data_IF_427788208852
#
_entry.id   IF_427788208852
#
_cell.length_a   1.000
_cell.length_b   1.000
_cell.length_c   1.000
_cell.angle_alpha   90.00
_cell.angle_beta   90.00
_cell.angle_gamma   90.00
#
_symmetry.space_group_name_H-M   'P 1'
#
loop_
_entity.id
_entity.type
_entity.pdbx_description
1 polymer ?
#
# COMPACT_ATOMS: atom_id res chain seq x y z
N UNK A 1 -57.76 -15.12 -20.98
CA UNK A 1 -56.30 -15.21 -20.03
C UNK A 1 -55.10 -15.10 -20.57
N UNK A 2 -54.65 -13.80 -20.48
CA UNK A 2 -53.35 -13.55 -21.24
C UNK A 2 -52.07 -13.29 -20.31
N UNK A 3 -51.32 -14.83 -20.83
CA UNK A 3 -50.09 -14.69 -19.75
C UNK A 3 -48.69 -13.70 -21.11
N UNK A 4 -48.74 -12.23 -21.49
CA UNK A 4 -47.74 -11.69 -21.55
C UNK A 4 -48.05 -10.65 -21.12
N UNK A 5 -46.91 -10.10 -19.99
CA UNK A 5 -45.82 -8.80 -20.48
C UNK A 5 -44.62 -8.94 -19.35
N UNK A 6 -44.48 -10.34 -18.83
CA UNK A 6 -43.46 -10.21 -18.00
C UNK A 6 -41.82 -10.38 -18.87
N UNK A 7 -41.53 -10.74 -20.14
CA UNK A 7 -40.23 -10.50 -20.54
C UNK A 7 -39.74 -9.20 -21.19
N UNK A 8 -41.17 -8.42 -21.73
CA UNK A 8 -40.61 -7.02 -21.55
C UNK A 8 -39.90 -6.05 -20.67
N UNK A 9 -40.60 -6.45 -19.57
CA UNK A 9 -40.19 -5.39 -18.33
C UNK A 9 -38.95 -6.11 -18.02
N UNK A 10 -38.46 -7.38 -17.40
CA UNK A 10 -37.05 -7.49 -17.72
C UNK A 10 -36.39 -7.65 -18.67
N UNK A 11 -36.69 -7.19 -19.72
CA UNK A 11 -35.80 -6.74 -21.06
C UNK A 11 -35.23 -5.26 -21.00
N UNK A 12 -36.03 -4.26 -20.19
CA UNK A 12 -36.07 -3.00 -19.93
C UNK A 12 -35.09 -2.73 -18.66
N UNK A 13 -35.56 -3.08 -17.50
CA UNK A 13 -35.03 -3.30 -16.56
C UNK A 13 -32.94 -3.39 -16.35
N UNK A 14 -32.78 -4.71 -17.54
CA UNK A 14 -31.52 -5.15 -18.11
C UNK A 14 -30.59 -4.04 -18.61
N UNK A 15 -31.42 -3.14 -19.61
CA UNK A 15 -30.89 -2.08 -20.51
C UNK A 15 -30.85 -0.51 -19.72
N UNK A 16 -31.73 -0.15 -18.86
CA UNK A 16 -31.78 0.45 -17.70
C UNK A 16 -30.24 0.08 -16.61
N UNK A 17 -30.20 -0.92 -16.10
CA UNK A 17 -28.95 -1.56 -15.42
C UNK A 17 -27.43 -1.11 -16.14
N UNK A 18 -27.79 -1.69 -17.03
CA UNK A 18 -26.77 -1.75 -18.42
C UNK A 18 -26.04 -0.14 -18.68
N UNK A 19 -26.78 0.37 -18.83
CA UNK A 19 -27.21 2.26 -18.62
C UNK A 19 -26.47 2.73 -17.66
N UNK A 20 -26.70 2.36 -16.22
CA UNK A 20 -26.41 2.68 -15.01
C UNK A 20 -24.57 2.64 -14.87
N UNK A 21 -24.37 1.37 -14.75
CA UNK A 21 -23.01 0.42 -15.07
C UNK A 21 -22.11 1.39 -15.79
N UNK A 22 -22.75 1.47 -17.23
CA UNK A 22 -21.76 2.52 -18.04
C UNK A 22 -21.29 3.51 -17.67
N UNK A 23 -22.53 4.32 -17.32
CA UNK A 23 -22.38 6.03 -16.69
C UNK A 23 -21.61 5.85 -15.47
N UNK A 24 -21.12 5.05 -14.46
CA UNK A 24 -20.56 5.09 -13.39
C UNK A 24 -19.18 4.47 -13.94
N UNK A 25 -18.54 3.54 -14.85
CA UNK A 25 -17.86 3.34 -15.41
C UNK A 25 -16.64 4.41 -16.34
N UNK A 26 -17.96 5.12 -17.07
CA UNK A 26 -17.40 6.26 -17.82
C UNK A 26 -17.27 7.96 -17.10
N UNK A 27 -17.87 7.52 -15.84
CA UNK A 27 -17.30 8.87 -14.93
C UNK A 27 -16.06 8.31 -14.22
N UNK A 28 -15.64 6.70 -13.67
CA UNK A 28 -14.55 6.37 -12.98
C UNK A 28 -13.62 6.69 -14.37
N UNK A 29 -13.64 6.25 -15.68
CA UNK A 29 -12.22 6.37 -16.43
C UNK A 29 -12.23 8.30 -16.50
N UNK A 30 -13.43 8.94 -16.77
CA UNK A 30 -12.61 10.30 -17.14
C UNK A 30 -12.27 10.68 -15.78
N UNK A 31 -12.40 10.29 -14.49
CA UNK A 31 -11.71 11.01 -13.38
C UNK A 31 -10.30 9.64 -13.57
N UNK A 32 -10.25 8.82 -13.91
CA UNK A 32 -8.93 8.50 -13.74
C UNK A 32 -7.91 9.25 -14.93
N UNK A 33 -8.53 9.23 -15.95
CA UNK A 33 -7.67 10.04 -17.52
C UNK A 33 -7.90 11.49 -16.81
N UNK A 34 -8.24 12.36 -16.12
CA UNK A 34 -8.00 13.22 -15.33
C UNK A 34 -6.95 13.53 -14.59
N UNK A 35 -7.33 11.79 -13.44
CA UNK A 35 -5.71 12.50 -12.62
C UNK A 35 -4.83 12.11 -13.41
N UNK A 36 -4.91 11.09 -14.22
CA UNK A 36 -3.38 10.64 -15.07
C UNK A 36 -2.72 11.96 -15.90
N UNK A 37 -3.59 12.65 -16.21
CA UNK A 37 -3.29 14.12 -17.31
C UNK A 37 -2.62 15.12 -16.35
N UNK A 38 -3.22 14.92 -14.84
CA UNK A 38 -2.78 16.30 -14.02
C UNK A 38 -1.37 15.76 -13.29
N UNK A 39 -0.87 13.93 -13.42
CA UNK A 39 0.25 13.69 -13.13
C UNK A 39 1.13 13.72 -14.22
N UNK A 40 0.88 13.73 -15.18
CA UNK A 40 1.84 13.97 -16.41
C UNK A 40 2.22 15.12 -16.79
N UNK A 41 1.33 16.20 -16.65
CA UNK A 41 1.42 17.79 -16.43
C UNK A 41 2.14 18.54 -15.62
N UNK A 42 1.83 17.51 -14.25
CA UNK A 42 2.98 17.49 -12.92
C UNK A 42 4.38 17.28 -13.04
N UNK A 43 4.48 16.29 -13.73
CA UNK A 43 6.45 15.60 -14.21
C UNK A 43 6.58 16.37 -15.16
N UNK A 44 6.04 17.08 -15.93
CA UNK A 44 6.46 17.80 -17.26
C UNK A 44 6.96 19.02 -16.62
N UNK A 45 5.95 19.36 -15.52
CA UNK A 45 6.41 20.99 -14.70
C UNK A 45 7.10 20.66 -13.73
N UNK A 46 7.64 19.59 -13.20
CA UNK A 46 8.94 19.74 -12.26
C UNK A 46 9.78 19.30 -13.46
N UNK A 47 9.70 18.24 -14.27
CA UNK A 47 10.98 18.92 -15.21
C UNK A 47 11.73 20.06 -15.79
N UNK A 48 10.31 20.79 -16.21
CA UNK A 48 10.68 21.90 -16.78
C UNK A 48 11.47 22.93 -15.97
N UNK A 49 10.83 22.45 -14.25
CA UNK A 49 11.22 23.80 -13.21
C UNK A 49 12.71 23.09 -13.09
N UNK A 50 12.93 22.04 -13.05
CA UNK A 50 14.49 21.82 -12.49
C UNK A 50 15.25 22.16 -13.89
N UNK A 51 14.82 22.54 -15.27
CA UNK A 51 15.40 23.06 -16.16
C UNK A 51 15.93 24.34 -16.23
N UNK A 52 15.09 24.88 -15.44
CA UNK A 52 15.51 26.61 -15.48
C UNK A 52 15.95 27.25 -14.11
N UNK A 53 17.14 28.09 -14.13
CA UNK A 53 18.28 28.11 -12.96
C UNK A 53 17.30 29.33 -12.07
N UNK A 54 16.33 29.70 -11.86
CA UNK A 54 15.43 30.72 -11.06
C UNK A 54 14.28 30.30 -10.82
N UNK A 55 13.73 29.32 -10.72
CA UNK A 55 12.50 29.25 -10.27
C UNK A 55 11.74 29.04 -8.63
N UNK A 56 11.10 29.91 -8.76
CA UNK A 56 11.14 29.74 -6.77
C UNK A 56 9.86 28.82 -6.72
N UNK A 57 10.15 28.06 -5.72
CA UNK A 57 8.71 26.74 -5.08
C UNK A 57 7.83 27.31 -5.09
N UNK A 58 7.50 28.44 -4.69
CA UNK A 58 5.90 28.85 -5.07
C UNK A 58 5.20 28.90 -6.04
N UNK A 59 5.84 28.88 -7.54
CA UNK A 59 5.78 28.82 -9.12
C UNK A 59 5.44 27.78 -9.00
N UNK A 60 6.44 26.64 -9.18
CA UNK A 60 5.74 25.11 -8.87
C UNK A 60 4.49 24.83 -8.81
N UNK A 61 4.55 24.84 -7.10
CA UNK A 61 2.94 24.95 -6.43
C UNK A 61 2.08 25.32 -7.39
N UNK A 62 2.36 26.76 -7.43
CA UNK A 62 0.73 27.59 -8.83
C UNK A 62 0.70 26.40 -9.78
N UNK A 63 1.60 26.25 -10.59
CA UNK A 63 1.88 25.57 -11.95
C UNK A 63 0.72 24.07 -11.44
N UNK A 64 1.24 23.22 -10.21
CA UNK A 64 0.42 22.27 -10.17
C UNK A 64 -0.74 22.22 -9.62
N UNK A 65 -1.21 23.27 -8.96
CA UNK A 65 -2.44 23.90 -8.41
C UNK A 65 -3.38 23.87 -9.77
N UNK A 66 -3.01 24.57 -10.82
CA UNK A 66 -3.75 24.76 -12.37
C UNK A 66 -3.62 23.93 -12.76
N UNK A 67 -2.79 22.50 -12.76
CA UNK A 67 -3.29 21.36 -13.59
C UNK A 67 -4.34 20.79 -12.75
N UNK A 68 -4.38 20.53 -11.37
CA UNK A 68 -5.74 20.16 -10.76
C UNK A 68 -6.70 20.85 -10.66
N UNK A 69 -6.94 21.88 -11.14
CA UNK A 69 -8.00 22.56 -11.12
C UNK A 69 -8.76 22.59 -12.37
N UNK A 70 -7.79 22.01 -13.78
CA UNK A 70 -8.67 21.75 -14.85
C UNK A 70 -9.00 20.26 -15.10
N UNK A 71 -8.13 19.43 -14.33
CA UNK A 71 -8.57 17.89 -13.96
C UNK A 71 -10.01 17.76 -13.05
N UNK A 72 -10.19 18.73 -11.82
CA UNK A 72 -11.48 18.85 -11.33
C UNK A 72 -12.60 19.44 -11.87
N UNK A 73 -12.13 20.03 -12.98
CA UNK A 73 -13.06 20.73 -14.10
C UNK A 73 -14.32 19.49 -14.26
N UNK A 74 -13.15 18.45 -14.93
CA UNK A 74 -14.01 17.14 -15.95
C UNK A 74 -14.61 16.94 -14.96
N UNK A 75 -14.04 16.29 -14.05
CA UNK A 75 -14.71 15.08 -12.64
C UNK A 75 -16.09 15.95 -12.76
N UNK A 76 -16.17 17.48 -11.91
CA UNK A 76 -17.18 17.76 -11.77
C UNK A 76 -18.49 17.63 -12.76
N UNK A 77 -17.84 18.11 -13.76
CA UNK A 77 -19.23 17.50 -14.91
C UNK A 77 -20.16 15.98 -15.11
N UNK A 78 -18.94 15.40 -15.17
CA UNK A 78 -19.10 14.02 -15.07
C UNK A 78 -19.58 13.58 -14.18
N UNK A 79 -19.48 14.14 -12.56
CA UNK A 79 -20.18 13.74 -11.45
C UNK A 79 -21.77 14.23 -11.05
N UNK A 80 -22.12 15.87 -12.06
CA UNK A 80 -22.99 16.41 -12.02
C UNK A 80 -24.05 15.34 -12.93
N UNK A 81 -23.89 14.94 -13.61
CA UNK A 81 -24.39 13.83 -14.51
C UNK A 81 -25.06 12.49 -14.10
N UNK A 82 -23.87 12.29 -13.41
CA UNK A 82 -24.00 10.87 -12.18
C UNK A 82 -24.69 11.33 -11.44
N UNK A 83 -24.77 12.40 -10.79
CA UNK A 83 -26.14 13.08 -9.64
C UNK A 83 -27.54 12.98 -10.33
N UNK A 84 -27.18 13.90 -11.35
CA UNK A 84 -28.82 13.78 -12.28
C UNK A 84 -29.43 12.91 -12.54
N UNK A 85 -28.06 11.33 -13.17
CA UNK A 85 -29.12 10.20 -13.47
C UNK A 85 -29.49 9.38 -12.22
N UNK A 86 -28.85 9.68 -11.01
CA UNK A 86 -29.20 8.79 -9.57
C UNK A 86 -30.35 9.27 -9.20
N UNK A 87 -30.53 10.66 -9.52
CA UNK A 87 -32.44 11.86 -9.14
C UNK A 87 -33.18 11.59 -10.05
N UNK A 88 -33.08 10.27 -10.79
CA UNK A 88 -34.12 10.20 -12.01
C UNK A 88 -35.16 9.22 -11.32
N UNK A 89 -36.42 9.65 -11.34
CA UNK A 89 -37.20 8.47 -10.82
C UNK A 89 -37.49 7.16 -11.16
N UNK A 90 -37.24 7.14 -12.26
CA UNK A 90 -36.65 5.34 -13.06
C UNK A 90 -35.48 4.90 -12.65
N UNK A 91 -34.74 5.64 -11.64
CA UNK A 91 -33.76 4.87 -11.15
C UNK A 91 -33.99 4.33 -9.68
N UNK A 92 -34.41 3.48 -9.22
CA UNK A 92 -34.56 3.19 -8.20
C UNK A 92 -33.57 2.33 -7.24
N UNK A 93 -33.56 2.53 -5.98
CA UNK A 93 -32.21 1.65 -5.06
C UNK A 93 -32.23 -0.02 -5.50
N UNK A 94 -33.43 -0.71 -6.05
CA UNK A 94 -33.29 -1.89 -7.04
C UNK A 94 -32.88 -2.02 -7.73
N UNK A 95 -32.83 -1.49 -8.59
CA UNK A 95 -32.01 -1.38 -9.30
C UNK A 95 -30.56 -1.29 -8.92
N UNK A 96 -30.50 -0.05 -8.62
CA UNK A 96 -29.03 0.26 -8.41
C UNK A 96 -28.20 -1.06 -7.81
N UNK A 97 -29.22 -1.61 -6.68
CA UNK A 97 -28.70 -2.96 -6.19
C UNK A 97 -28.79 -4.41 -6.76
N UNK A 98 -29.32 -4.29 -7.90
CA UNK A 98 -29.26 -5.54 -8.87
C UNK A 98 -27.98 -4.95 -9.28
N UNK A 99 -27.29 -4.18 -9.81
CA UNK A 99 -25.89 -3.38 -10.57
C UNK A 99 -25.00 -3.63 -9.72
N UNK A 100 -25.28 -3.95 -8.41
CA UNK A 100 -24.23 -4.01 -7.26
C UNK A 100 -22.61 -4.47 -7.18
N UNK A 101 -22.87 -5.29 -7.37
CA UNK A 101 -21.81 -6.14 -8.00
C UNK A 101 -20.79 -5.82 -9.03
N UNK A 102 -21.53 -5.47 -10.26
CA UNK A 102 -20.93 -4.76 -11.24
C UNK A 102 -20.37 -3.35 -11.22
N UNK A 103 -20.93 -2.45 -10.05
CA UNK A 103 -20.97 -1.25 -9.92
C UNK A 103 -19.25 -1.05 -8.57
N UNK A 104 -19.42 -2.63 -7.81
CA UNK A 104 -18.01 -2.32 -7.25
C UNK A 104 -16.77 -2.83 -8.37
N UNK A 105 -17.13 -3.44 -8.91
CA UNK A 105 -16.18 -4.15 -9.80
C UNK A 105 -15.69 -2.71 -10.72
N UNK A 106 -15.85 -1.44 -10.78
CA UNK A 106 -15.30 -0.98 -12.06
C UNK A 106 -14.03 0.25 -10.74
N UNK A 107 -13.16 0.05 -11.63
CA UNK A 107 -11.50 0.21 -10.31
C UNK A 107 -11.57 1.90 -10.47
N UNK A 108 -10.89 2.54 -9.66
CA UNK A 108 -10.85 4.24 -9.15
C UNK A 108 -12.59 4.86 -9.49
N UNK A 109 -13.30 4.32 -9.16
CA UNK A 109 -14.23 4.87 -9.08
C UNK A 109 -13.90 6.08 -7.86
N UNK A 110 -14.56 7.67 -8.28
CA UNK A 110 -14.17 8.40 -7.22
C UNK A 110 -15.25 8.52 -6.15
N UNK A 111 -14.43 8.97 -4.81
CA UNK A 111 -15.14 9.17 -3.95
C UNK A 111 -16.66 10.18 -4.02
N UNK A 112 -16.56 10.80 -4.90
CA UNK A 112 -17.86 11.43 -4.62
C UNK A 112 -19.46 10.63 -5.59
N UNK A 113 -18.78 10.41 -6.10
CA UNK A 113 -19.72 9.19 -7.35
C UNK A 113 -19.75 8.08 -6.47
N UNK A 114 -19.07 7.46 -5.18
CA UNK A 114 -19.11 6.30 -4.55
C UNK A 114 -20.21 6.74 -3.40
N UNK A 115 -20.04 7.71 -3.30
CA UNK A 115 -20.91 8.12 -2.10
C UNK A 115 -22.45 9.05 -2.18
N UNK A 116 -22.33 8.98 -3.55
CA UNK A 116 -23.86 9.30 -4.17
C UNK A 116 -24.67 8.25 -4.35
N UNK A 117 -23.90 7.05 -4.58
CA UNK A 117 -24.56 5.86 -4.91
C UNK A 117 -25.08 5.52 -3.96
N UNK A 118 -23.91 5.55 -2.43
CA UNK A 118 -24.36 4.99 -1.59
C UNK A 118 -25.66 5.41 -1.08
N UNK A 119 -25.64 7.37 -1.34
CA UNK A 119 -27.05 7.81 -0.72
C UNK A 119 -28.31 7.52 -1.68
N UNK A 120 -27.95 7.42 -2.87
CA UNK A 120 -29.14 6.47 -3.76
C UNK A 120 -29.61 4.95 -3.52
N UNK A 121 -29.30 4.88 -2.19
CA UNK A 121 -29.77 3.75 -1.73
C UNK A 121 -28.98 1.89 -2.06
N UNK A 122 -27.35 2.48 -2.84
CA UNK A 122 -26.82 1.09 -2.56
C UNK A 122 -26.24 0.35 -1.55
N UNK A 123 -27.44 -0.72 -1.03
CA UNK A 123 -27.31 -1.57 -0.11
C UNK A 123 -26.14 -2.34 -0.41
N UNK A 124 -25.17 -2.39 -0.49
CA UNK A 124 -23.78 -3.49 -0.71
C UNK A 124 -23.80 -4.87 0.43
N UNK A 125 -24.60 -6.18 -0.40
CA UNK A 125 -23.87 -6.65 0.43
C UNK A 125 -22.32 -7.50 0.06
N UNK A 126 -21.66 -6.87 0.76
CA UNK A 126 -20.15 -7.25 0.74
C UNK A 126 -19.77 -7.92 1.59
N UNK A 127 -19.41 -9.56 1.00
CA UNK A 127 -18.96 -10.62 1.74
C UNK A 127 -17.16 -10.14 2.24
N UNK A 128 -17.30 -10.62 3.64
CA UNK A 128 -15.58 -10.78 4.48
C UNK A 128 -14.79 -10.78 3.30
N UNK A 129 -15.13 -12.17 2.53
CA UNK A 129 -14.27 -12.71 1.22
C UNK A 129 -13.82 -11.89 0.33
N UNK A 130 -15.07 -11.66 -0.30
CA UNK A 130 -15.32 -9.96 -1.50
C UNK A 130 -14.06 -8.99 -1.13
N UNK A 131 -14.71 -8.43 0.12
CA UNK A 131 -13.27 -7.58 0.45
C UNK A 131 -12.19 -7.93 0.16
N UNK A 132 -11.17 -8.93 1.42
CA UNK A 132 -10.21 -9.34 1.82
C UNK A 132 -9.71 -9.62 0.06
N UNK A 133 -10.70 -10.57 -0.77
CA UNK A 133 -10.19 -10.67 -1.95
C UNK A 133 -9.96 -9.77 -3.02
N UNK A 134 -10.60 -8.52 -2.92
CA UNK A 134 -10.10 -7.09 -3.23
C UNK A 134 -9.29 -6.48 -2.90
N UNK A 135 -8.83 -6.59 -1.67
CA UNK A 135 -7.70 -5.82 -0.75
C UNK A 135 -6.74 -6.30 -1.36
N UNK A 136 -6.82 -7.90 -1.50
CA UNK A 136 -5.11 -9.23 -1.71
C UNK A 136 -4.90 -8.34 -3.48
N UNK A 137 -6.15 -8.39 -3.91
CA UNK A 137 -5.40 -7.78 -5.79
C UNK A 137 -5.78 -6.38 -5.79
N UNK A 138 -5.05 -6.08 -4.92
CA UNK A 138 -4.93 -4.53 -4.45
C UNK A 138 -6.23 -3.45 -5.33
N UNK A 139 -7.04 -3.64 -5.59
CA UNK A 139 -7.95 -3.64 -6.37
C UNK A 139 -8.03 -1.83 -6.03
N UNK A 140 -8.09 -0.96 -6.77
CA UNK A 140 -8.22 0.66 -6.31
C UNK A 140 -9.82 0.85 -6.46
N UNK A 141 -10.34 1.17 -4.93
CA UNK A 141 -11.98 1.85 -5.23
C UNK A 141 -12.72 0.95 -3.80
N UNK A 142 -12.31 -0.08 -3.01
CA UNK A 142 -12.63 -0.85 -2.15
C UNK A 142 -12.38 -0.04 -1.24
N UNK A 143 -11.81 0.41 -0.63
CA UNK A 143 -11.98 1.79 0.42
C UNK A 143 -12.46 3.10 0.20
N UNK A 144 -12.60 3.67 -1.33
CA UNK A 144 -13.69 4.47 -1.55
C UNK A 144 -15.18 4.03 -1.13
N UNK A 145 -15.67 3.00 -1.13
CA UNK A 145 -16.76 2.07 -0.51
C UNK A 145 -17.04 2.51 0.77
N UNK A 146 -16.09 1.82 1.40
CA UNK A 146 -16.07 1.81 2.91
C UNK A 146 -16.69 3.21 3.85
N UNK A 147 -15.64 4.05 3.13
CA UNK A 147 -15.21 5.91 3.23
C UNK A 147 -17.41 6.45 2.45
N UNK A 148 -17.47 5.57 1.70
CA UNK A 148 -18.90 6.09 1.09
C UNK A 148 -19.83 5.80 2.07
N UNK A 149 -19.62 5.03 2.66
CA UNK A 149 -20.75 4.44 4.00
C UNK A 149 -20.05 5.23 4.95
N UNK A 150 -18.99 5.52 5.38
CA UNK A 150 -18.78 6.21 6.60
C UNK A 150 -18.94 7.30 6.86
N UNK A 151 -19.28 8.21 5.46
CA UNK A 151 -19.22 9.12 5.44
C UNK A 151 -21.15 9.59 5.41
N UNK A 152 -21.86 8.72 5.87
CA UNK A 152 -23.33 8.62 6.10
C UNK A 152 -23.69 7.88 7.48
N UNK A 153 -23.33 8.42 8.72
CA UNK A 153 -23.12 7.44 9.86
C UNK A 153 -24.89 6.42 9.63
N UNK A 154 -25.89 6.83 9.77
CA UNK A 154 -27.27 5.92 9.82
C UNK A 154 -26.99 5.01 8.41
N UNK A 155 -26.34 5.12 7.18
CA UNK A 155 -26.37 4.57 6.38
C UNK A 155 -25.61 3.50 6.78
N UNK A 156 -24.24 3.50 7.26
CA UNK A 156 -23.26 2.69 7.93
C UNK A 156 -23.38 1.76 9.01
N UNK A 157 -24.55 2.39 9.97
CA UNK A 157 -24.87 1.01 10.87
C UNK A 157 -26.30 0.51 10.24
N UNK A 158 -26.78 0.62 9.52
CA UNK A 158 -27.93 -0.27 8.86
C UNK A 158 -27.26 -1.23 8.03
N UNK A 159 -26.15 -0.69 7.16
CA UNK A 159 -24.91 -1.13 5.97
C UNK A 159 -23.72 -2.79 7.01
N UNK A 160 -23.54 -2.15 8.29
CA UNK A 160 -22.97 -3.09 8.81
C UNK A 160 -23.64 -3.69 9.66
N UNK A 161 -24.98 -3.54 9.88
CA UNK A 161 -26.08 -4.56 11.03
C UNK A 161 -25.54 -6.32 9.85
N UNK A 162 -25.22 -6.47 8.53
CA UNK A 162 -25.67 -6.99 7.95
C UNK A 162 -24.10 -7.94 7.62
N UNK A 163 -23.06 -7.58 8.43
CA UNK A 163 -21.43 -7.60 8.30
C UNK A 163 -21.02 -8.26 9.72
N UNK A 164 -20.31 -9.28 9.51
CA UNK A 164 -19.35 -10.61 10.44
C UNK A 164 -19.07 -9.05 11.27
N UNK A 165 -19.26 -9.44 12.85
CA UNK A 165 -18.96 -8.61 13.84
C UNK A 165 -17.64 -8.31 14.06
N UNK A 166 -16.62 -9.14 13.67
CA UNK A 166 -15.34 -8.71 13.53
C UNK A 166 -14.62 -7.30 12.56
N UNK A 167 -15.45 -7.59 11.13
CA UNK A 167 -15.36 -6.23 9.98
C UNK A 167 -16.28 -5.11 10.36
N UNK A 168 -17.56 -5.47 10.81
CA UNK A 168 -18.47 -4.16 11.52
C UNK A 168 -17.41 -3.54 12.52
N UNK A 169 -16.97 -4.41 13.41
CA UNK A 169 -15.90 -3.32 14.63
C UNK A 169 -14.99 -2.91 13.92
N UNK A 170 -14.32 -3.41 12.53
CA UNK A 170 -13.42 -2.32 11.51
C UNK A 170 -13.86 -1.30 11.15
N UNK A 171 -14.93 -1.77 10.40
CA UNK A 171 -15.32 -0.57 9.39
C UNK A 171 -16.26 0.47 10.43
N UNK A 172 -16.96 0.23 11.89
CA UNK A 172 -17.70 1.25 12.54
C UNK A 172 -16.87 1.88 13.59
N UNK A 173 -14.90 1.13 14.16
CA UNK A 173 -14.68 1.57 14.88
C UNK A 173 -14.58 2.87 15.40
N UNK A 174 -14.90 3.81 14.86
CA UNK A 174 -14.70 5.21 15.14
C UNK A 174 -16.13 5.88 16.03
N UNK A 175 -17.51 4.95 15.30
CA UNK A 175 -19.16 5.31 16.30
C UNK A 175 -19.34 4.14 17.55
N UNK A 176 -18.47 3.15 17.51
CA UNK A 176 -18.78 2.71 18.99
C UNK A 176 -18.02 2.64 20.30
N UNK A 177 -17.15 4.41 20.01
CA UNK A 177 -16.98 4.81 21.50
C UNK A 177 -15.95 4.11 21.94
N UNK A 178 -15.15 2.93 22.16
CA UNK A 178 -14.28 2.16 22.27
C UNK A 178 -14.21 0.76 21.71
N UNK A 179 -13.07 0.68 21.00
CA UNK A 179 -12.54 -0.43 20.13
C UNK A 179 -12.14 -1.62 21.77
N UNK A 180 -12.88 -2.62 21.62
CA UNK A 180 -12.75 -3.86 22.32
C UNK A 180 -11.85 -4.39 21.54
N UNK A 181 -10.13 -4.93 21.66
CA UNK A 181 -9.88 -6.31 21.23
C UNK A 181 -9.93 -7.45 21.21
N UNK A 182 -10.32 -7.38 22.57
CA UNK A 182 -10.69 -8.93 23.27
C UNK A 182 -12.17 -9.13 22.75
N UNK A 183 -13.21 -8.32 21.97
CA UNK A 183 -14.62 -8.61 21.81
C UNK A 183 -14.46 -9.27 20.43
N UNK A 184 -13.58 -8.65 19.83
CA UNK A 184 -13.35 -9.15 18.49
C UNK A 184 -12.36 -10.41 17.98
N UNK A 185 -11.71 -10.58 18.84
CA UNK A 185 -10.87 -11.81 18.97
C UNK A 185 -11.37 -12.65 20.07
N UNK A 186 -11.97 -12.66 20.74
CA UNK A 186 -12.81 -13.55 21.55
C UNK A 186 -13.25 -14.46 20.93
N UNK A 187 -13.86 -15.01 20.04
CA UNK A 187 -13.83 -15.93 19.13
C UNK A 187 -12.87 -16.66 18.27
N UNK A 188 -13.01 -17.89 18.41
CA UNK A 188 -11.21 -18.12 17.81
C UNK A 188 -11.41 -18.34 16.23
N UNK A 189 -10.98 -17.34 15.20
CA UNK A 189 -10.88 -17.04 14.21
C UNK A 189 -10.23 -18.10 13.60
N UNK A 190 -10.79 -18.51 12.09
CA UNK A 190 -9.88 -19.46 12.17
C UNK A 190 -8.36 -18.46 11.41
N UNK A 191 -6.86 -19.18 11.21
CA UNK A 191 -6.12 -18.33 10.22
C UNK A 191 -6.31 -17.79 9.17
N UNK A 192 -7.19 -18.14 8.23
CA UNK A 192 -7.85 -17.35 6.97
C UNK A 192 -8.33 -16.47 7.16
N UNK A 193 -9.70 -16.12 7.94
CA UNK A 193 -10.34 -15.10 8.61
C UNK A 193 -9.33 -13.85 9.08
N UNK A 194 -8.18 -14.47 9.97
CA UNK A 194 -7.55 -13.30 10.57
C UNK A 194 -6.93 -13.06 9.38
N UNK A 195 -5.93 -13.18 8.70
CA UNK A 195 -5.74 -12.70 7.40
C UNK A 195 -6.47 -12.01 6.31
N UNK A 196 -7.97 -12.17 6.54
CA UNK A 196 -8.70 -11.54 5.16
C UNK A 196 -9.13 -10.21 6.21
N UNK A 197 -9.10 -10.57 7.09
CA UNK A 197 -9.18 -9.33 8.07
C UNK A 197 -8.38 -8.12 8.28
N UNK A 198 -7.02 -8.77 8.29
CA UNK A 198 -5.56 -7.73 8.24
C UNK A 198 -5.31 -7.26 7.07
N UNK A 199 -5.71 -8.10 5.60
CA UNK A 199 -5.70 -7.22 4.30
C UNK A 199 -6.75 -6.03 4.33
N UNK A 200 -7.77 -6.66 4.89
CA UNK A 200 -9.12 -5.50 4.29
C UNK A 200 -8.52 -4.01 5.82
N UNK A 201 -8.03 -4.59 6.71
CA UNK A 201 -7.82 -3.32 8.24
C UNK A 201 -7.01 -2.90 7.14
N UNK A 202 -5.39 -2.92 6.36
CA UNK A 202 -4.51 -2.35 6.23
C UNK A 202 -5.00 -1.33 5.13
N UNK A 203 -5.72 -1.62 3.92
CA UNK A 203 -6.44 -0.77 2.87
C UNK A 203 -7.25 0.33 3.34
N UNK A 204 -7.80 0.10 4.72
CA UNK A 204 -8.76 0.82 5.57
C UNK A 204 -7.38 2.14 6.03
N UNK A 205 -6.53 2.08 6.50
CA UNK A 205 -5.50 2.67 7.49
C UNK A 205 -4.66 3.30 6.22
N UNK A 206 -4.20 2.48 4.92
CA UNK A 206 -3.56 3.53 4.05
C UNK A 206 -4.15 4.28 3.68
N UNK A 207 -5.66 4.16 3.30
CA UNK A 207 -6.25 5.76 2.55
C UNK A 207 -7.06 6.64 4.09
N UNK A 208 -6.82 6.32 5.23
CA UNK A 208 -6.63 7.74 5.95
C UNK A 208 -5.35 7.81 6.33
N UNK A 209 -4.14 7.33 6.24
CA UNK A 209 -2.83 7.89 5.60
C UNK A 209 -2.69 9.22 4.61
N UNK A 210 -3.90 8.77 3.55
CA UNK A 210 -3.78 9.95 2.23
C UNK A 210 -4.32 11.15 2.73
N UNK A 211 -5.50 11.11 3.52
CA UNK A 211 -6.31 12.90 3.60
C UNK A 211 -5.74 13.37 5.09
N UNK A 212 -4.93 13.35 5.61
CA UNK A 212 -3.87 13.99 6.42
C UNK A 212 -2.65 15.17 5.40
N UNK A 213 -3.05 14.73 4.20
CA UNK A 213 -2.53 15.83 3.51
C UNK A 213 -3.09 17.38 3.18
N UNK A 214 -4.16 17.25 3.47
CA UNK A 214 -5.36 18.50 3.56
C UNK A 214 -5.46 19.33 4.50
N UNK A 215 -4.74 19.44 4.87
CA UNK A 215 -4.97 20.56 5.96
C UNK A 215 -6.24 20.40 6.86
N UNK A 216 -7.02 20.05 7.07
CA UNK A 216 -8.43 20.12 7.74
C UNK A 216 -7.94 19.62 9.11
N UNK A 217 -7.84 21.04 10.18
CA UNK A 217 -8.40 21.14 11.43
C UNK A 217 -9.00 20.35 12.34
N UNK A 218 -8.71 18.45 12.04
CA UNK A 218 -9.93 18.11 13.04
C UNK A 218 -8.78 17.58 13.85
N UNK A 219 -8.56 18.73 14.54
CA UNK A 219 -7.94 18.35 15.78
C UNK A 219 -8.63 17.19 16.67
N UNK A 220 -8.27 15.76 16.60
CA UNK A 220 -8.81 14.67 17.47
C UNK A 220 -7.99 13.55 17.51
N UNK A 221 -7.50 12.82 18.47
CA UNK A 221 -7.09 11.63 18.82
C UNK A 221 -7.56 10.49 17.59
N UNK A 222 -8.72 10.83 17.28
CA UNK A 222 -9.43 10.01 16.07
C UNK A 222 -9.07 9.46 14.98
N UNK A 223 -8.15 9.94 14.46
CA UNK A 223 -7.09 9.62 13.17
C UNK A 223 -6.05 8.35 13.19
N UNK A 224 -6.10 8.18 14.34
CA UNK A 224 -5.12 7.01 14.72
C UNK A 224 -5.66 5.53 14.78
N UNK A 225 -6.85 5.07 15.06
CA UNK A 225 -7.70 4.69 15.02
C UNK A 225 -7.34 2.98 14.20
N UNK A 226 -7.49 3.50 12.90
CA UNK A 226 -7.04 2.27 12.11
C UNK A 226 -6.24 1.82 12.25
N UNK A 227 -4.80 2.66 12.24
CA UNK A 227 -3.53 1.95 12.60
C UNK A 227 -2.85 1.04 13.72
N UNK A 228 -4.07 2.23 14.90
CA UNK A 228 -3.53 1.29 16.01
C UNK A 228 -4.88 0.29 16.05
N UNK A 229 -5.44 -0.09 16.01
CA UNK A 229 -6.37 -1.24 15.53
C UNK A 229 -5.71 -2.80 15.04
N UNK A 230 -4.54 -2.07 13.75
CA UNK A 230 -4.09 -3.40 13.20
C UNK A 230 -2.55 -3.49 14.11
N UNK A 231 -2.17 -2.85 14.95
CA UNK A 231 -0.91 -2.97 16.29
C UNK A 231 -1.64 -3.36 17.13
N UNK A 232 -3.20 -3.43 17.75
CA UNK A 232 -3.42 -4.54 18.36
C UNK A 232 -3.76 -5.68 18.18
N UNK A 233 -4.15 -6.11 16.91
CA UNK A 233 -4.49 -7.17 16.08
C UNK A 233 -3.07 -7.92 16.47
N UNK A 234 -2.14 -6.96 15.96
CA UNK A 234 -0.63 -7.71 15.89
C UNK A 234 0.05 -7.99 17.38
N UNK A 235 -0.18 -7.36 18.37
CA UNK A 235 0.81 -7.16 20.01
C UNK A 235 -0.32 -7.93 20.52
N UNK A 236 -1.67 -8.16 19.92
CA UNK A 236 -2.24 -9.67 20.53
C UNK A 236 -2.09 -11.05 20.12
N UNK A 237 -0.63 -10.90 20.28
CA UNK A 237 -0.16 -12.53 19.77
C UNK A 237 -0.40 -13.48 20.45
N UNK A 238 -1.03 -13.19 21.52
CA UNK A 238 -1.30 -14.11 22.98
C UNK A 238 -2.50 -14.82 22.26
N UNK A 239 -3.13 -14.04 21.19
CA UNK A 239 -4.54 -15.13 20.79
C UNK A 239 -4.07 -16.06 19.67
N UNK A 240 -4.62 -16.66 19.81
CA UNK A 240 -4.07 -18.26 19.00
C UNK A 240 -4.28 -17.91 17.18
N UNK A 241 -5.10 -17.69 16.78
CA UNK A 241 -5.55 -17.10 15.57
C UNK A 241 -4.35 -16.25 15.10
N UNK A 242 -3.70 -15.55 15.37
CA UNK A 242 -2.31 -14.36 14.42
C UNK A 242 -1.03 -15.67 14.67
N UNK A 243 -0.53 -16.49 15.49
CA UNK A 243 0.17 -17.53 15.82
C UNK A 243 -0.12 -18.39 14.61
N UNK A 244 -1.53 -18.68 14.23
CA UNK A 244 -1.75 -19.91 13.27
C UNK A 244 -1.53 -19.29 12.07
N UNK A 245 -1.33 -18.50 11.67
CA UNK A 245 -1.34 -17.50 10.21
C UNK A 245 -0.41 -18.77 9.48
N UNK A 246 -0.85 -19.16 8.41
CA UNK A 246 0.24 -19.78 7.46
C UNK A 246 1.49 -18.65 6.96
N UNK A 247 2.13 -19.09 6.71
CA UNK A 247 3.77 -18.23 6.07
C UNK A 247 3.33 -17.56 4.31
N UNK A 248 2.34 -18.43 4.10
CA UNK A 248 2.32 -17.42 2.43
C UNK A 248 0.89 -16.68 2.73
N UNK A 249 0.50 -16.21 4.10
CA UNK A 249 -0.73 -15.31 4.52
C UNK A 249 0.02 -14.46 4.40
N UNK A 250 1.09 -14.11 5.58
CA UNK A 250 2.50 -13.66 5.96
C UNK A 250 2.67 -12.61 4.87
N UNK A 251 3.12 -13.77 3.87
CA UNK A 251 4.08 -13.39 2.48
C UNK A 251 2.96 -12.36 1.83
N UNK A 252 1.73 -12.57 1.67
CA UNK A 252 0.68 -11.79 0.84
C UNK A 252 0.09 -10.41 1.57
N UNK A 253 0.39 -10.64 2.82
CA UNK A 253 0.15 -9.48 3.75
C UNK A 253 0.88 -8.51 4.05
N UNK A 254 2.68 -8.74 3.78
CA UNK A 254 3.49 -8.20 4.15
C UNK A 254 3.61 -7.70 2.74
N UNK A 255 3.57 -8.11 1.57
CA UNK A 255 3.19 -7.68 -0.43
C UNK A 255 2.21 -6.69 0.09
N UNK A 256 1.21 -6.99 0.06
CA UNK A 256 0.22 -5.69 0.41
C UNK A 256 0.92 -4.85 1.18
N UNK A 257 1.04 -4.46 2.25
CA UNK A 257 1.57 -3.61 2.78
C UNK A 257 2.88 -2.75 2.20
N UNK A 258 4.14 -3.44 1.88
CA UNK A 258 4.71 -2.82 1.16
C UNK A 258 4.04 -2.13 -0.08
N UNK A 259 2.89 -2.46 -1.26
CA UNK A 259 2.30 -2.14 -2.26
C UNK A 259 1.41 -0.71 -1.38
N UNK A 260 1.23 -0.89 -0.41
CA UNK A 260 0.58 0.21 0.16
C UNK A 260 1.17 1.21 0.61
N UNK A 261 2.44 0.90 1.14
CA UNK A 261 3.19 1.75 1.64
C UNK A 261 3.74 2.95 0.63
N UNK A 262 3.97 2.39 -0.60
CA UNK A 262 4.54 2.58 -1.70
C UNK A 262 3.64 3.78 -2.21
N UNK A 263 2.09 4.10 -2.08
CA UNK A 263 1.17 4.75 -2.62
C UNK A 263 1.05 6.09 -1.05
N UNK A 264 1.80 6.16 -0.07
CA UNK A 264 1.68 7.20 0.98
C UNK A 264 2.47 7.91 0.93
N UNK A 265 2.24 9.27 0.85
CA UNK A 265 3.44 10.29 0.65
C UNK A 265 3.79 11.13 1.71
N UNK A 266 3.30 10.42 2.92
CA UNK A 266 2.98 11.33 4.29
C UNK A 266 4.32 10.66 5.41
N UNK A 267 5.31 11.73 5.49
CA UNK A 267 6.32 10.46 6.36
C UNK A 267 5.33 10.35 7.97
N UNK A 268 4.54 10.51 8.68
CA UNK A 268 4.81 10.01 10.07
C UNK A 268 3.94 8.81 9.87
N UNK A 269 3.00 8.64 8.54
CA UNK A 269 2.25 7.24 8.23
C UNK A 269 3.34 6.69 7.91
N UNK A 270 4.26 6.61 7.22
CA UNK A 270 5.25 5.49 6.84
C UNK A 270 6.41 5.04 7.63
N UNK A 271 6.66 5.28 9.40
CA UNK A 271 6.73 5.01 10.36
C UNK A 271 5.71 3.76 10.97
N UNK A 272 4.49 4.46 11.08
CA UNK A 272 3.77 3.09 11.58
C UNK A 272 3.77 1.68 10.42
N UNK A 273 3.20 2.42 9.29
CA UNK A 273 3.51 1.22 8.07
C UNK A 273 5.06 0.30 8.58
N UNK A 274 6.07 0.98 8.67
CA UNK A 274 7.67 0.14 8.94
C UNK A 274 7.06 -0.82 10.23
N UNK A 275 6.16 0.15 10.94
CA UNK A 275 5.93 -0.59 12.38
C UNK A 275 5.23 -1.93 11.97
N UNK A 276 4.17 -1.79 11.26
CA UNK A 276 3.50 -3.00 10.83
C UNK A 276 4.32 -4.29 9.98
N UNK A 277 4.64 -3.80 9.25
CA UNK A 277 6.39 -4.85 8.79
C UNK A 277 6.77 -5.22 9.67
N UNK A 278 6.95 -4.67 10.56
CA UNK A 278 8.10 -4.98 11.32
C UNK A 278 7.51 -6.34 12.63
N UNK A 279 6.12 -6.09 12.45
CA UNK A 279 5.30 -7.35 13.69
C UNK A 279 4.73 -7.98 12.65
N UNK A 280 4.75 -8.16 11.69
CA UNK A 280 4.33 -8.91 10.54
C UNK A 280 5.29 -10.32 10.39
N UNK A 281 6.65 -9.36 10.51
CA UNK A 281 7.99 -10.13 10.51
C UNK A 281 8.25 -10.91 11.82
N UNK A 282 7.96 -10.49 13.00
CA UNK A 282 8.14 -10.95 14.13
C UNK A 282 7.02 -12.10 14.43
N UNK A 283 5.90 -12.51 13.31
CA UNK A 283 5.18 -13.52 13.40
C UNK A 283 5.80 -15.06 13.78
N UNK A 284 5.53 -15.75 14.31
CA UNK A 284 6.35 -17.34 13.77
C UNK A 284 6.26 -18.04 12.59
N UNK A 285 5.02 -17.67 11.66
CA UNK A 285 5.22 -17.88 10.26
C UNK A 285 6.14 -17.41 9.55
N UNK A 286 6.55 -16.13 10.22
CA UNK A 286 7.15 -15.03 9.12
C UNK A 286 8.95 -16.14 8.83
N UNK A 287 9.30 -16.93 9.84
CA UNK A 287 10.47 -17.33 9.18
C UNK A 287 10.28 -18.40 8.69
N UNK A 288 9.19 -19.02 7.90
CA UNK A 288 8.98 -19.94 7.39
C UNK A 288 8.67 -19.52 5.47
N UNK A 289 8.43 -17.62 5.79
CA UNK A 289 8.36 -17.51 4.01
C UNK A 289 9.70 -18.03 3.24
N UNK A 290 9.43 -18.35 2.08
CA UNK A 290 10.60 -18.44 1.43
C UNK A 290 11.66 -17.65 1.22
N UNK A 291 12.88 -17.77 1.20
CA UNK A 291 14.00 -16.77 1.34
C UNK A 291 13.99 -16.14 -0.33
N UNK A 292 13.67 -16.72 -1.53
CA UNK A 292 13.98 -16.31 -2.30
C UNK A 292 12.20 -14.73 -2.05
N UNK A 293 11.37 -15.31 -1.74
CA UNK A 293 10.23 -14.16 -1.61
C UNK A 293 10.88 -13.17 -0.60
N UNK A 294 11.73 -13.17 -0.01
CA UNK A 294 12.14 -11.85 1.11
C UNK A 294 12.97 -11.62 0.45
N UNK A 295 13.85 -11.87 -0.38
CA UNK A 295 15.16 -11.14 -1.48
C UNK A 295 14.01 -10.54 -2.30
N UNK A 296 13.06 -10.51 -3.16
CA UNK A 296 12.29 -10.06 -3.80
C UNK A 296 11.69 -9.12 -3.71
N UNK A 297 11.38 -8.99 -1.85
CA UNK A 297 10.48 -7.74 -1.55
C UNK A 297 11.44 -7.63 -1.11
N UNK A 298 12.99 -7.61 -0.45
CA UNK A 298 14.03 -6.60 -0.32
C UNK A 298 14.30 -5.82 -1.78
N UNK A 299 14.57 -6.22 -2.62
CA UNK A 299 14.70 -5.55 -4.20
C UNK A 299 13.79 -4.39 -4.86
N UNK A 300 12.36 -4.68 -4.60
CA UNK A 300 11.42 -4.08 -4.48
C UNK A 300 11.05 -2.68 -3.87
N UNK A 301 11.56 -3.08 -2.46
CA UNK A 301 11.35 -1.88 -1.41
C UNK A 301 12.77 -1.04 -2.19
N UNK A 302 13.88 -1.68 -2.35
CA UNK A 302 14.97 -1.02 -3.20
C UNK A 302 15.19 0.02 -3.88
N UNK A 303 14.38 -0.55 -5.18
CA UNK A 303 14.50 -0.24 -6.63
C UNK A 303 13.23 1.17 -6.29
N UNK A 304 12.04 1.19 -5.73
CA UNK A 304 11.50 2.57 -5.41
C UNK A 304 12.10 3.42 -4.02
N UNK A 305 12.96 4.42 -4.08
CA UNK A 305 13.39 5.25 -3.69
C UNK A 305 12.19 6.28 -3.47
N UNK A 306 11.56 5.87 -2.33
CA UNK A 306 10.79 7.39 -2.30
C UNK A 306 10.70 8.14 -0.59
N UNK A 307 11.83 8.96 -0.66
CA UNK A 307 11.90 9.88 0.29
C UNK A 307 12.94 9.60 1.33
N UNK A 308 13.09 9.82 2.76
CA UNK A 308 13.90 9.33 3.60
C UNK A 308 13.23 7.93 4.34
N UNK A 309 12.84 6.64 3.29
CA UNK A 309 12.34 5.25 3.63
C UNK A 309 13.68 4.23 3.38
N UNK A 310 14.64 4.40 3.94
CA UNK A 310 15.64 3.66 3.68
C UNK A 310 15.27 2.49 4.97
N UNK A 311 14.73 2.64 5.66
CA UNK A 311 13.95 2.04 7.27
C UNK A 311 12.82 0.67 6.74
N UNK A 312 12.67 1.19 5.18
CA UNK A 312 11.56 0.13 5.17
C UNK A 312 12.06 -1.31 4.87
N UNK A 313 13.04 -1.35 4.33
CA UNK A 313 14.40 -2.78 3.84
C UNK A 313 14.36 -3.46 5.50
N UNK A 314 14.24 -2.84 6.20
CA UNK A 314 14.61 -3.45 7.83
C UNK A 314 14.42 -4.73 8.14
N UNK A 315 12.44 -5.02 8.22
CA UNK A 315 12.41 -5.69 8.72
C UNK A 315 12.42 -6.96 7.93
N UNK A 316 12.47 -7.24 6.62
CA UNK A 316 13.36 -8.36 5.26
C UNK A 316 14.20 -8.69 5.84
N UNK A 317 15.20 -7.82 5.89
CA UNK A 317 16.75 -7.91 6.22
C UNK A 317 17.22 -8.49 7.46
N UNK A 318 16.02 -8.14 8.15
CA UNK A 318 15.86 -9.25 10.30
C UNK A 318 16.00 -10.39 9.29
N UNK A 319 14.89 -10.80 9.08
CA UNK A 319 14.74 -11.72 8.61
C UNK A 319 15.59 -12.76 7.48
N UNK A 320 16.14 -12.14 6.77
CA UNK A 320 16.82 -12.75 6.01
C UNK A 320 18.51 -13.34 6.93
N UNK A 321 18.71 -11.87 7.48
CA UNK A 321 19.89 -12.51 8.46
C UNK A 321 19.51 -13.77 9.64
N UNK A 322 18.33 -14.06 9.30
CA UNK A 322 18.28 -15.40 10.39
C UNK A 322 17.86 -16.70 9.10
N UNK A 323 18.10 -16.49 8.35
CA UNK A 323 18.21 -17.88 6.92
C UNK A 323 19.72 -18.27 6.33
N UNK A 324 20.00 -19.28 5.44
CA UNK A 324 21.13 -19.29 4.92
C UNK A 324 20.64 -18.69 3.13
N UNK A 325 21.20 -18.23 2.78
CA UNK A 325 20.92 -17.73 1.48
C UNK A 325 22.03 -18.50 0.43
N UNK A 326 21.42 -18.80 -0.90
CA UNK A 326 22.11 -19.59 -2.16
C UNK A 326 23.36 -18.55 -2.76
N UNK A 327 24.09 -19.28 -3.67
CA UNK A 327 24.71 -17.79 -3.87
C UNK A 327 24.32 -16.89 -4.91
N UNK A 328 23.17 -17.63 -5.54
CA UNK A 328 22.48 -16.83 -6.70
C UNK A 328 21.19 -15.69 -5.96
N UNK A 329 20.95 -15.77 -4.53
CA UNK A 329 20.21 -15.30 -3.84
C UNK A 329 21.54 -13.96 -3.23
N UNK A 330 22.54 -14.37 -2.67
CA UNK A 330 23.30 -13.50 -2.38
C UNK A 330 24.19 -12.42 -3.44
N UNK A 331 23.97 -13.39 -4.73
CA UNK A 331 24.21 -12.45 -6.05
C UNK A 331 23.55 -11.30 -6.26
N UNK A 332 22.09 -11.62 -5.95
CA UNK A 332 20.74 -10.79 -6.49
C UNK A 332 20.64 -9.59 -5.20
N UNK A 333 21.07 -9.67 -3.86
CA UNK A 333 21.68 -8.69 -3.23
C UNK A 333 22.32 -7.97 -3.23
N UNK A 334 23.50 -8.64 -3.78
CA UNK A 334 25.09 -7.47 -3.74
C UNK A 334 25.03 -6.68 -5.09
N UNK A 335 23.81 -7.10 -6.23
CA UNK A 335 23.64 -6.44 -6.88
C UNK A 335 23.28 -5.04 -7.05
N UNK A 336 22.35 -5.14 -6.04
CA UNK A 336 21.71 -3.86 -5.42
C UNK A 336 22.33 -2.67 -4.97
N UNK A 337 23.84 -3.01 -4.48
CA UNK A 337 24.91 -1.99 -4.50
C UNK A 337 25.34 -1.52 -5.82
N UNK A 338 24.58 -1.40 -6.82
CA UNK A 338 25.27 -1.31 -8.32
C UNK A 338 24.19 -0.26 -8.77
N UNK A 339 24.31 1.00 -9.85
CA UNK A 339 23.29 1.71 -10.14
C UNK A 339 22.53 2.59 -9.53
N UNK A 340 21.54 2.72 -10.01
CA UNK A 340 20.38 3.40 -8.56
C UNK A 340 19.77 3.32 -7.24
N UNK A 341 20.14 2.00 -6.99
CA UNK A 341 20.26 0.99 -5.83
C UNK A 341 20.86 1.23 -4.80
N UNK A 342 22.34 2.02 -5.48
CA UNK A 342 23.24 1.30 -4.75
C UNK A 342 23.63 2.07 -3.25
N UNK A 343 23.21 3.58 -3.24
CA UNK A 343 23.05 4.24 -2.31
C UNK A 343 22.20 4.12 -1.09
N UNK A 344 20.72 3.61 -1.47
CA UNK A 344 19.97 3.01 -0.78
C UNK A 344 19.96 1.64 -0.31
N UNK A 345 20.73 0.72 -1.00
CA UNK A 345 21.53 -0.18 -0.60
C UNK A 345 21.92 -0.31 0.41
N UNK A 346 23.38 0.09 0.45
CA UNK A 346 24.07 0.43 1.13
C UNK A 346 23.57 1.04 2.73
N UNK A 347 22.98 1.94 2.69
CA UNK A 347 22.51 2.26 3.55
C UNK A 347 21.72 1.40 4.58
N UNK A 348 20.80 0.37 3.82
CA UNK A 348 19.88 -0.12 4.50
C UNK A 348 20.64 -1.62 5.21
N UNK A 349 22.12 -1.76 4.32
CA UNK A 349 22.98 -3.33 4.67
C UNK A 349 23.84 -2.90 5.34
N UNK A 350 24.03 -1.41 5.71
CA UNK A 350 24.87 -0.85 6.76
C UNK A 350 23.99 -1.08 7.97
N UNK A 351 22.84 -1.50 8.17
CA UNK A 351 22.29 -0.97 9.66
C UNK A 351 22.39 -2.93 10.43
N UNK A 352 22.51 -2.74 11.46
CA UNK A 352 22.36 -3.67 12.25
C UNK A 352 21.26 -4.30 12.12
N UNK A 353 21.33 -5.76 11.85
CA UNK A 353 20.49 -6.69 12.26
C UNK A 353 20.99 -7.70 13.04
N UNK A 354 20.32 -7.83 14.68
CA UNK A 354 20.48 -8.75 15.43
C UNK A 354 22.01 -8.78 15.99
N UNK A 355 22.65 -7.14 15.91
CA UNK A 355 23.64 -7.32 16.56
C UNK A 355 25.47 -7.08 15.31
N UNK A 356 24.85 -7.69 14.48
CA UNK A 356 25.55 -7.52 13.43
C UNK A 356 25.08 -7.06 12.29
N UNK A 357 26.03 -6.09 11.50
CA UNK A 357 25.67 -5.66 10.19
C UNK A 357 25.03 -6.26 8.92
N UNK A 358 24.06 -6.31 8.28
CA UNK A 358 23.58 -6.84 7.31
C UNK A 358 24.47 -7.32 6.15
N UNK A 359 25.45 -6.42 5.82
CA UNK A 359 26.47 -6.36 4.81
C UNK A 359 27.33 -7.22 5.28
N UNK A 360 27.91 -7.42 6.42
CA UNK A 360 29.25 -8.52 7.28
C UNK A 360 28.51 -9.48 7.00
N UNK A 361 27.49 -10.34 7.46
CA UNK A 361 26.73 -11.49 7.24
C UNK A 361 26.50 -11.88 5.83
N UNK A 362 26.12 -10.78 4.87
CA UNK A 362 25.61 -11.37 3.18
C UNK A 362 27.34 -11.29 2.88
N UNK A 363 28.59 -10.92 3.14
CA UNK A 363 29.44 -10.97 3.01
C UNK A 363 30.71 -12.15 3.34
N UNK A 364 30.39 -12.56 4.54
CA UNK A 364 30.30 -14.20 5.35
C UNK A 364 29.51 -15.57 4.28
N UNK A 365 29.11 -15.11 3.44
CA UNK A 365 28.14 -16.31 2.78
C UNK A 365 28.87 -17.04 2.08
N UNK A 366 28.87 -18.09 1.72
CA UNK A 366 29.22 -19.18 0.50
C UNK A 366 29.38 -18.55 -1.02
N UNK A 367 30.39 -18.04 -1.84
CA UNK A 367 30.04 -17.67 -2.75
C UNK A 367 29.88 -15.84 -2.87
N UNK A 368 30.17 -15.85 -1.99
CA UNK A 368 29.53 -13.76 -2.18
C UNK A 368 30.92 -13.18 -3.04
N UNK A 369 32.24 -13.49 -2.16
CA UNK A 369 33.11 -13.01 -3.46
C UNK A 369 33.68 -13.24 -4.65
N UNK A 370 33.18 -13.82 -5.18
CA UNK A 370 32.99 -15.08 -6.45
C UNK A 370 31.69 -14.13 -6.96
N UNK A 371 30.77 -14.11 -6.23
CA UNK A 371 29.64 -13.05 -6.62
C UNK A 371 29.91 -11.86 -6.82
N UNK A 372 30.55 -10.93 -6.24
CA UNK A 372 30.87 -9.53 -5.66
C UNK A 372 32.19 -9.17 -7.12
N UNK A 373 33.05 -10.23 -7.55
CA UNK A 373 33.52 -10.19 -8.86
C UNK A 373 33.06 -10.18 -10.02
N UNK A 374 31.96 -11.08 -10.26
CA UNK A 374 31.49 -11.54 -11.20
C UNK A 374 30.61 -10.34 -11.79
N UNK A 375 30.17 -9.39 -10.34
CA UNK A 375 29.29 -7.89 -10.38
C UNK A 375 30.11 -7.20 -10.65
N UNK A 376 31.70 -7.40 -10.49
CA UNK A 376 32.13 -6.17 -10.37
C UNK A 376 32.32 -4.92 -9.27
N UNK A 377 32.11 -5.57 -8.52
CA UNK A 377 31.79 -4.44 -7.70
C UNK A 377 33.22 -4.46 -6.80
N UNK A 378 33.75 -3.37 -5.81
CA UNK A 378 34.79 -2.93 -5.41
C UNK A 378 34.55 -2.87 -3.91
N UNK A 379 36.03 -2.43 -3.04
CA UNK A 379 35.55 -2.09 -2.08
C UNK A 379 34.72 -1.07 -1.80
N UNK A 380 34.80 0.57 -2.25
CA UNK A 380 34.24 1.78 -2.50
C UNK A 380 32.68 1.13 -2.48
N UNK A 381 32.45 0.23 -3.37
CA UNK A 381 30.95 -0.03 -3.51
C UNK A 381 30.39 -0.05 -1.91
N UNK A 382 31.29 -1.23 -1.14
CA UNK A 382 31.11 -1.58 0.09
C UNK A 382 30.79 -0.39 1.25
N UNK A 383 29.47 -0.16 1.86
CA UNK A 383 29.47 0.84 3.04
C UNK A 383 30.55 0.26 4.43
N UNK A 384 31.10 -0.80 4.27
CA UNK A 384 31.02 -1.52 5.66
C UNK A 384 32.86 -2.43 5.35
N UNK A 385 33.49 -1.52 6.42
CA UNK A 385 35.22 -2.06 6.29
C UNK A 385 35.67 -3.54 6.22
N UNK A 386 34.20 -4.15 7.11
CA UNK A 386 34.53 -5.41 7.59
C UNK A 386 34.02 -6.49 6.46
N UNK A 387 32.63 -6.29 5.85
CA UNK A 387 32.48 -6.67 5.26
C UNK A 387 33.09 -6.36 3.73
N UNK A 388 34.01 -5.43 3.46
CA UNK A 388 35.05 -4.99 1.98
C UNK A 388 35.90 -6.04 1.76
N UNK A 389 36.49 -6.30 3.49
CA UNK A 389 37.71 -7.17 3.69
C UNK A 389 37.40 -8.38 3.53
N UNK A 390 36.09 -8.99 3.91
CA UNK A 390 35.25 -10.14 3.85
C UNK A 390 34.89 -10.44 1.79
N UNK A 391 34.63 -9.50 1.20
CA UNK A 391 34.93 -9.60 -0.14
C UNK A 391 35.87 -9.81 -0.78
N UNK A 392 36.54 -8.84 -0.67
CA UNK A 392 38.28 -8.29 -1.33
C UNK A 392 39.24 -9.12 -1.21
N UNK A 393 39.55 -9.37 0.35
CA UNK A 393 40.28 -9.29 1.15
C UNK A 393 41.72 -7.69 1.74
N UNK A 394 42.27 -8.31 2.82
CA UNK A 394 42.49 -7.38 3.20
C UNK A 394 44.06 -6.39 2.47
N UNK A 395 44.03 -7.04 1.36
CA UNK A 395 44.88 -5.88 0.05
C UNK A 395 44.24 -4.70 -0.51
N UNK A 396 43.06 -4.43 -0.51
CA UNK A 396 42.66 -3.72 -0.92
C UNK A 396 42.35 -1.98 0.17
N UNK A 397 42.19 -2.14 1.44
CA UNK A 397 42.97 -1.44 2.49
C UNK A 397 43.93 -0.38 2.43
N UNK A 398 45.12 -1.69 1.92
CA UNK A 398 46.80 -1.08 1.73
C UNK A 398 46.76 -0.04 0.35
N UNK A 399 46.34 0.01 -0.08
CA UNK A 399 46.07 0.30 -1.61
C UNK A 399 45.68 2.27 -1.74
N UNK A 400 44.66 2.21 -0.79
CA UNK A 400 44.30 3.41 -0.48
C UNK A 400 45.10 4.27 0.00
N UNK A 401 45.39 3.56 1.20
CA UNK A 401 46.03 4.12 2.38
C UNK A 401 47.44 4.98 1.62
N UNK A 402 47.96 3.98 0.98
CA UNK A 402 49.39 3.97 0.16
C UNK A 402 49.51 4.99 -1.08
N UNK A 403 48.21 5.25 -1.65
CA UNK A 403 47.98 6.39 -2.40
C UNK A 403 47.85 7.86 -1.71
N UNK A 404 46.89 7.68 -0.47
CA UNK A 404 46.76 8.85 0.25
C UNK A 404 47.77 9.70 0.78
N UNK A 405 49.02 8.70 0.89
CA UNK A 405 50.07 9.13 1.74
C UNK A 405 50.90 9.57 0.95
N UNK A 406 51.04 8.68 -0.21
CA UNK A 406 52.03 9.08 -1.69
C UNK A 406 51.33 10.56 -2.09
N UNK A 407 50.14 10.77 -2.05
CA UNK A 407 49.90 12.67 -2.47
C UNK A 407 49.82 13.51 -1.10
N UNK A 408 49.70 12.80 -0.31
CA UNK A 408 50.30 14.02 0.80
C UNK A 408 51.51 14.07 0.86
N UNK A 409 52.47 13.24 0.32
CA UNK A 409 54.02 13.71 0.46
C UNK A 409 54.05 13.95 -1.43
N UNK A 410 53.47 14.34 -1.56
CA UNK A 410 53.57 15.45 -2.99
C UNK A 410 53.10 16.56 -2.85
N UNK A 411 52.68 16.81 -1.94
CA UNK A 411 51.64 17.90 -1.52
C UNK A 411 52.67 19.06 -0.88
#
# INVERSE_FOLDING_TARGET
>A
MGQQPIAAAAGQLSLSSALLVRSVAAAAQAAAAAAQAAAEAGAEAVAAAHAAPSISTAAVMALGLMSFAAAAAVEDTSLEALRWLLRQPAVTAAMINQSSQQLLAIPGVPFPAAKALVRAGLRMQITLQQLAARANACFEGFEVWVQAFVADDALLEEWAADLPTELRALCCCRHLGAWCPAELLAPQLSAHRTADLFAVALHIAARGCRNLSHGYPFDDDSQEAPADNIYYMLTAHKFGSVAQLPASAIEALLRLAMRLHSRINNLNTAETWNHFMTEFCQLPAAVQVPTAKLVELVQQVLQKPVGPLMLRANPFLDLLAKKELTAEQVQQLLSLLQGPTARPAAAAFGRQCGGHKFMERLASQPGAAAAAADLGLTAADVPDDAAAVLLFGDEVVVLEQEEFEQEEQRI
#
